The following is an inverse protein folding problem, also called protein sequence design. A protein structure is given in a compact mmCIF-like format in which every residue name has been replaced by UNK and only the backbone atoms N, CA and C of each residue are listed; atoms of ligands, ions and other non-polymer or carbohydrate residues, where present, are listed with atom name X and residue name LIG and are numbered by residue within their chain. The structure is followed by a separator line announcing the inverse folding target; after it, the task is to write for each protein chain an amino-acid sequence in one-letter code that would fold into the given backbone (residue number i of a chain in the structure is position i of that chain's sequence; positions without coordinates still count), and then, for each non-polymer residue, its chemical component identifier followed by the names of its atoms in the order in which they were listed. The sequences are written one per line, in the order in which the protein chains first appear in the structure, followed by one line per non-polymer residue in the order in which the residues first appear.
data_IF_166528722386
#
_entry.id   IF_166528722386
#
_cell.length_a   1.000
_cell.length_b   1.000
_cell.length_c   1.000
_cell.angle_alpha   90.00
_cell.angle_beta   90.00
_cell.angle_gamma   90.00
#
_symmetry.space_group_name_H-M   'P 1'
#
loop_
_entity.id
_entity.type
_entity.pdbx_description
1 polymer ?
#
# COMPACT_ATOMS: atom_id res chain seq x y z
N UNK A 1 49.23 3.51 50.69
CA UNK A 1 47.93 4.00 51.30
C UNK A 1 48.13 5.55 50.92
N UNK A 2 46.95 6.00 50.57
CA UNK A 2 46.41 7.49 50.67
C UNK A 2 46.37 8.15 49.06
N UNK A 3 44.79 8.52 48.99
CA UNK A 3 44.23 9.42 48.43
C UNK A 3 43.82 10.31 48.19
N UNK A 4 44.00 11.28 47.17
CA UNK A 4 43.57 12.37 47.27
C UNK A 4 43.77 13.66 46.15
N UNK A 5 43.33 13.73 44.78
CA UNK A 5 41.80 14.13 44.22
C UNK A 5 42.28 16.16 43.89
N UNK A 6 41.89 16.33 42.71
CA UNK A 6 41.92 17.66 41.96
C UNK A 6 42.46 18.77 41.60
N UNK A 7 42.71 19.34 40.41
CA UNK A 7 41.96 19.67 39.56
C UNK A 7 42.70 19.73 38.69
N UNK A 8 42.12 19.86 37.01
CA UNK A 8 42.53 20.41 35.98
C UNK A 8 41.41 21.49 35.60
N UNK A 9 41.98 22.63 35.14
CA UNK A 9 40.75 23.62 34.60
C UNK A 9 41.21 23.90 33.26
N UNK A 10 40.33 24.24 32.52
CA UNK A 10 39.61 24.91 31.33
C UNK A 10 40.04 24.96 29.98
N UNK A 11 39.83 24.32 28.88
CA UNK A 11 39.32 24.34 27.39
C UNK A 11 39.56 26.27 27.65
N UNK A 12 40.53 26.60 26.84
CA UNK A 12 39.75 27.03 25.26
C UNK A 12 40.88 26.72 24.07
N UNK A 13 39.52 26.07 23.09
CA UNK A 13 40.38 25.81 21.24
C UNK A 13 40.09 27.43 21.16
N UNK A 14 41.03 28.12 19.77
CA UNK A 14 39.89 28.08 18.84
C UNK A 14 40.97 27.68 17.22
N UNK A 15 39.78 27.61 16.11
CA UNK A 15 39.76 28.32 14.64
C UNK A 15 40.59 27.11 13.96
N UNK A 16 39.80 26.95 12.69
CA UNK A 16 38.89 27.65 11.83
C UNK A 16 38.52 26.20 11.39
N UNK A 17 37.04 26.49 11.20
CA UNK A 17 36.19 25.78 10.37
C UNK A 17 36.33 26.14 8.70
N UNK A 18 36.53 25.52 7.23
CA UNK A 18 36.13 25.75 6.70
C UNK A 18 34.84 25.53 6.11
N UNK A 19 33.96 26.04 5.85
CA UNK A 19 32.39 25.54 5.64
C UNK A 19 32.52 25.01 4.35
N UNK A 20 32.17 23.76 4.55
CA UNK A 20 30.95 23.22 3.26
C UNK A 20 29.54 23.14 3.64
N UNK A 21 28.84 23.34 2.85
CA UNK A 21 27.32 23.33 3.69
C UNK A 21 27.24 21.84 2.73
N UNK A 22 27.00 20.95 3.86
CA UNK A 22 26.55 19.52 3.51
C UNK A 22 25.22 19.53 3.18
N UNK A 23 25.10 19.41 2.01
CA UNK A 23 24.07 19.07 1.45
C UNK A 23 23.61 17.17 1.79
N UNK A 24 23.36 17.38 3.22
CA UNK A 24 22.28 15.78 3.60
C UNK A 24 20.90 15.82 2.66
N UNK A 25 20.77 16.35 1.96
CA UNK A 25 19.49 15.47 0.76
C UNK A 25 19.39 14.14 1.06
N UNK A 26 19.27 13.69 2.67
CA UNK A 26 18.85 12.96 2.40
C UNK A 26 16.66 12.82 2.42
N UNK A 27 16.60 12.71 1.14
CA UNK A 27 15.29 12.44 1.00
C UNK A 27 15.18 11.42 0.94
N UNK A 28 14.42 10.31 2.12
CA UNK A 28 13.76 9.81 1.26
C UNK A 28 13.25 9.46 0.26
N UNK A 29 13.46 9.11 -0.86
CA UNK A 29 12.79 8.94 -2.21
C UNK A 29 11.12 8.65 -1.81
N UNK A 30 9.98 9.32 -0.98
CA UNK A 30 8.93 8.53 -0.90
C UNK A 30 8.51 8.83 -2.26
N UNK A 31 8.35 7.41 -2.49
CA UNK A 31 6.89 7.55 -3.97
C UNK A 31 5.79 8.75 -4.00
N UNK A 32 5.40 9.29 -5.16
CA UNK A 32 3.98 10.09 -4.77
C UNK A 32 3.25 9.09 -4.63
N UNK A 33 2.19 10.13 -4.08
CA UNK A 33 0.73 8.99 -4.14
C UNK A 33 0.00 9.26 -4.97
N UNK A 34 -0.56 8.10 -5.70
CA UNK A 34 -1.06 8.06 -6.88
C UNK A 34 -2.93 7.75 -6.55
N UNK A 35 -3.48 8.80 -6.95
CA UNK A 35 -4.64 8.68 -6.99
C UNK A 35 -5.00 8.64 -8.32
N UNK A 36 -6.28 7.85 -8.90
CA UNK A 36 -6.95 7.82 -9.98
C UNK A 36 -8.87 8.07 -9.54
N UNK A 37 -9.28 8.76 -10.14
CA UNK A 37 -10.45 9.01 -9.89
C UNK A 37 -11.20 7.99 -10.78
N UNK A 38 -12.30 7.52 -9.99
CA UNK A 38 -13.29 6.59 -10.86
C UNK A 38 -14.18 7.31 -12.23
N UNK A 39 -14.12 6.42 -13.12
CA UNK A 39 -14.88 6.98 -13.82
C UNK A 39 -16.04 6.41 -14.53
N UNK A 40 -16.90 6.11 -15.46
CA UNK A 40 -18.28 5.47 -15.68
C UNK A 40 -17.53 3.74 -15.65
N UNK A 41 -16.32 3.44 -16.11
CA UNK A 41 -16.09 2.30 -16.55
C UNK A 41 -14.65 1.39 -15.76
N UNK A 42 -14.05 2.42 -15.00
CA UNK A 42 -13.06 2.23 -14.45
C UNK A 42 -13.20 2.62 -12.53
N UNK A 43 -12.26 1.98 -11.61
CA UNK A 43 -12.97 2.02 -10.51
C UNK A 43 -11.80 3.31 -9.96
N UNK A 44 -12.27 4.18 -8.83
CA UNK A 44 -10.81 5.24 -8.27
C UNK A 44 -9.93 3.91 -8.00
N UNK A 45 -8.83 4.15 -7.87
CA UNK A 45 -7.83 3.84 -7.24
C UNK A 45 -6.81 4.99 -5.79
N UNK A 46 -6.83 4.88 -5.17
CA UNK A 46 -6.20 5.70 -4.10
C UNK A 46 -5.23 5.01 -3.63
N UNK A 47 -4.06 5.07 -3.95
CA UNK A 47 -2.71 4.28 -3.23
C UNK A 47 -2.18 5.46 -2.21
N UNK A 48 -2.21 5.87 -1.04
CA UNK A 48 -1.20 6.30 -0.12
C UNK A 48 0.05 5.13 -0.03
N UNK A 49 1.20 5.56 -1.02
CA UNK A 49 2.11 4.97 -0.28
C UNK A 49 3.03 5.45 1.13
N UNK A 50 2.89 6.99 1.81
CA UNK A 50 3.08 7.30 2.73
C UNK A 50 2.48 6.74 3.57
N UNK A 51 1.19 6.07 3.85
CA UNK A 51 0.65 5.49 4.75
C UNK A 51 -0.25 4.02 4.40
N UNK A 52 0.85 3.46 3.77
CA UNK A 52 0.95 2.02 3.31
C UNK A 52 -0.56 1.86 2.91
N UNK A 53 -1.61 2.70 2.38
CA UNK A 53 -2.93 2.48 2.11
C UNK A 53 -3.64 2.31 0.72
N UNK A 54 -3.87 1.52 0.51
CA UNK A 54 -4.35 1.03 -1.12
C UNK A 54 -5.89 1.19 -1.56
N UNK A 55 -6.79 2.04 -2.04
CA UNK A 55 -8.33 1.78 -1.80
C UNK A 55 -8.68 1.71 -3.46
N UNK A 56 -9.40 0.33 -3.69
CA UNK A 56 -9.84 0.19 -5.21
C UNK A 56 -11.64 0.14 -5.02
N UNK A 57 -12.29 1.58 -5.58
CA UNK A 57 -13.85 1.18 -5.38
C UNK A 57 -14.07 1.77 -6.97
N UNK A 58 -15.82 0.85 -6.95
CA UNK A 58 -16.62 1.38 -7.76
C UNK A 58 -16.98 0.52 -8.85
N UNK A 59 -16.47 0.60 -10.03
CA UNK A 59 -17.03 -0.29 -11.41
C UNK A 59 -15.41 -0.39 -11.86
N UNK A 60 -15.33 -1.60 -12.68
CA UNK A 60 -13.75 -1.99 -13.40
C UNK A 60 -14.66 -2.72 -14.75
N UNK A 61 -15.14 -2.50 -15.88
CA UNK A 61 -15.12 -2.71 -17.03
C UNK A 61 -14.28 -1.94 -18.30
N UNK A 62 -13.26 -1.52 -17.79
CA UNK A 62 -12.68 -0.16 -18.82
C UNK A 62 -12.65 -1.45 -20.12
N UNK A 63 -12.39 -0.66 -21.25
CA UNK A 63 -12.02 -1.31 -23.21
C UNK A 63 -10.94 -1.94 -22.56
N UNK A 64 -9.79 -1.76 -21.97
CA UNK A 64 -8.74 -1.84 -22.16
C UNK A 64 -7.83 -2.38 -20.50
N UNK A 65 -8.72 -3.07 -19.85
CA UNK A 65 -8.31 -3.40 -18.35
C UNK A 65 -6.41 -3.26 -18.10
N UNK A 66 -5.72 -4.31 -19.28
CA UNK A 66 -4.41 -4.26 -19.28
C UNK A 66 -3.97 -2.59 -18.70
N UNK A 67 -4.09 -1.93 -20.20
CA UNK A 67 -3.43 -0.68 -19.91
C UNK A 67 -4.14 0.49 -19.05
N UNK A 68 -5.11 -0.06 -18.33
CA UNK A 68 -5.22 0.79 -17.10
C UNK A 68 -4.96 0.11 -15.71
N UNK A 69 -4.95 -1.07 -15.72
CA UNK A 69 -4.24 -1.35 -14.81
C UNK A 69 -2.37 -1.92 -14.30
N UNK A 70 -1.65 -2.25 -15.63
CA UNK A 70 -0.38 -1.95 -15.50
C UNK A 70 0.70 -0.74 -14.91
N UNK A 71 0.34 0.35 -15.31
CA UNK A 71 0.75 1.33 -14.53
C UNK A 71 0.53 1.19 -13.11
N UNK A 72 -0.44 0.71 -12.51
CA UNK A 72 -0.86 0.85 -11.04
C UNK A 72 0.24 0.00 -10.43
N UNK A 73 0.01 -1.69 -11.53
CA UNK A 73 0.84 -3.05 -10.64
C UNK A 73 2.22 -2.64 -10.80
N UNK A 74 2.74 -1.77 -11.65
CA UNK A 74 4.47 -1.79 -11.97
C UNK A 74 4.92 -0.46 -10.23
N UNK A 75 4.30 0.40 -10.21
CA UNK A 75 3.95 1.14 -8.96
C UNK A 75 4.31 0.29 -7.63
N UNK A 76 2.84 -0.34 -7.73
CA UNK A 76 2.95 -1.09 -6.15
C UNK A 76 4.13 -1.99 -5.72
N UNK A 77 4.80 -2.90 -7.19
CA UNK A 77 5.53 -3.71 -7.26
C UNK A 77 7.03 -3.38 -6.95
N UNK A 78 7.07 -1.88 -6.90
CA UNK A 78 8.15 -0.71 -6.77
C UNK A 78 8.07 -0.92 -5.41
N UNK A 79 7.21 -0.01 -4.75
CA UNK A 79 6.87 -0.09 -3.60
C UNK A 79 7.07 -1.15 -2.59
N UNK A 80 6.80 -2.34 -2.92
CA UNK A 80 6.61 -3.75 -2.11
C UNK A 80 7.95 -3.77 -2.33
N UNK A 81 8.96 -3.71 -2.95
CA UNK A 81 10.13 -4.58 -3.26
C UNK A 81 10.98 -3.40 -2.03
N UNK A 82 10.69 -2.00 -2.32
CA UNK A 82 11.08 -1.12 -1.23
C UNK A 82 11.19 -0.91 0.15
N UNK A 83 9.59 -1.80 0.47
CA UNK A 83 9.33 -1.75 1.95
C UNK A 83 8.97 -3.00 2.39
N UNK A 84 9.46 -3.71 2.20
CA UNK A 84 9.98 -5.03 3.13
C UNK A 84 9.43 -4.61 4.37
N UNK A 85 8.76 -5.71 4.58
CA UNK A 85 7.87 -5.66 6.22
C UNK A 85 7.05 -4.95 6.67
N UNK A 86 6.15 -4.06 5.89
CA UNK A 86 5.79 -2.65 6.05
C UNK A 86 3.88 -3.52 6.51
N UNK A 87 3.19 -2.91 7.07
CA UNK A 87 1.97 -3.40 7.06
C UNK A 87 1.29 -2.29 6.13
N UNK A 88 0.54 -3.04 5.20
CA UNK A 88 -0.30 -2.73 4.32
C UNK A 88 -1.21 -2.55 4.62
N UNK A 89 -2.59 -1.69 4.12
CA UNK A 89 -3.92 -1.91 4.42
C UNK A 89 -4.43 -1.85 2.99
N UNK A 90 -5.33 -2.58 2.25
CA UNK A 90 -6.11 -2.79 1.30
C UNK A 90 -7.45 -2.79 1.76
N UNK A 91 -8.27 -1.43 1.13
CA UNK A 91 -9.74 -1.24 0.69
C UNK A 91 -10.33 -1.57 -0.24
N UNK A 92 -11.33 -2.90 -0.72
CA UNK A 92 -11.72 -2.97 -1.47
C UNK A 92 -13.16 -2.76 -1.66
N UNK A 93 -13.74 -1.99 -2.61
CA UNK A 93 -15.20 -1.53 -2.30
C UNK A 93 -16.01 -2.10 -4.01
N UNK A 94 -15.51 -2.52 -5.11
CA UNK A 94 -15.68 -3.48 -6.44
C UNK A 94 -17.52 -3.71 -6.51
N UNK A 95 -18.46 -3.11 -6.94
CA UNK A 95 -19.94 -3.52 -7.62
C UNK A 95 -19.55 -4.33 -8.61
N UNK A 96 -19.07 -4.22 -9.42
CA UNK A 96 -18.66 -4.78 -10.66
C UNK A 96 -17.56 -5.06 -11.07
N UNK A 97 -17.21 -5.63 -12.24
CA UNK A 97 -16.21 -6.26 -13.15
C UNK A 97 -16.19 -6.98 -13.88
N UNK A 98 -15.56 -6.72 -15.01
CA UNK A 98 -15.65 -8.00 -16.58
C UNK A 98 -14.58 -8.69 -15.93
N UNK A 99 -14.33 -9.71 -16.85
CA UNK A 99 -13.21 -10.79 -17.09
C UNK A 99 -12.21 -10.50 -17.03
N UNK A 100 -11.50 -9.24 -18.45
CA UNK A 100 -10.57 -8.98 -18.23
C UNK A 100 -10.29 -7.97 -16.98
N UNK A 101 -10.63 -7.16 -16.59
CA UNK A 101 -10.53 -6.65 -15.02
C UNK A 101 -9.97 -7.76 -13.78
N UNK A 102 -10.41 -8.70 -13.83
CA UNK A 102 -10.86 -10.33 -12.80
C UNK A 102 -8.76 -10.16 -12.95
N UNK A 103 -8.46 -10.47 -14.25
CA UNK A 103 -6.91 -10.98 -14.37
C UNK A 103 -6.27 -10.07 -13.49
N UNK A 104 -6.47 -8.71 -13.78
CA UNK A 104 -5.51 -7.72 -13.43
C UNK A 104 -5.33 -7.69 -11.94
N UNK A 105 -6.71 -7.92 -11.40
CA UNK A 105 -7.05 -7.96 -9.96
C UNK A 105 -6.06 -8.90 -9.62
N UNK A 106 -6.54 -10.24 -10.28
CA UNK A 106 -5.80 -11.28 -9.57
C UNK A 106 -3.90 -10.72 -9.97
N UNK A 107 -3.60 -9.94 -10.29
CA UNK A 107 -2.37 -9.77 -10.60
C UNK A 107 -1.63 -8.39 -9.70
N UNK A 108 -2.96 -7.87 -8.78
CA UNK A 108 -2.32 -7.05 -7.82
C UNK A 108 -2.33 -7.98 -6.85
N UNK A 109 -3.48 -8.75 -6.24
CA UNK A 109 -3.31 -9.58 -5.07
C UNK A 109 -2.76 -10.70 -4.75
N UNK A 110 -1.85 -11.07 -6.41
CA UNK A 110 -0.74 -12.23 -5.99
C UNK A 110 0.15 -11.53 -5.58
N UNK A 111 0.68 -10.56 -6.35
CA UNK A 111 1.81 -9.46 -5.92
C UNK A 111 1.70 -8.85 -4.12
N UNK A 112 0.73 -8.84 -3.56
CA UNK A 112 0.25 -8.65 -2.24
C UNK A 112 0.55 -9.72 -1.37
N UNK A 113 0.09 -11.04 -1.89
CA UNK A 113 -0.14 -12.03 -1.16
C UNK A 113 1.58 -12.88 -0.91
N UNK A 114 2.43 -12.13 -2.29
CA UNK A 114 3.61 -12.52 -2.79
C UNK A 114 4.99 -11.68 -1.17
N UNK A 115 4.17 -10.22 -1.04
CA UNK A 115 4.39 -9.44 -0.51
C UNK A 115 4.65 -10.03 1.12
N UNK A 116 3.60 -10.34 1.48
CA UNK A 116 2.61 -11.37 2.77
C UNK A 116 3.59 -12.21 3.54
N UNK A 117 3.70 -13.01 2.41
CA UNK A 117 4.56 -14.46 2.44
C UNK A 117 6.40 -13.89 2.82
N UNK A 118 6.76 -12.91 2.29
CA UNK A 118 8.33 -12.34 2.44
C UNK A 118 8.45 -11.36 3.41
N UNK A 119 7.37 -11.46 4.48
CA UNK A 119 7.48 -11.08 5.70
C UNK A 119 6.75 -9.76 6.11
N UNK A 120 5.70 -9.03 5.19
CA UNK A 120 4.73 -7.57 5.08
C UNK A 120 3.69 -8.26 5.73
N UNK A 121 2.78 -7.67 6.29
CA UNK A 121 1.59 -7.55 6.75
C UNK A 121 0.80 -7.22 6.17
N UNK A 122 0.08 -7.93 5.39
CA UNK A 122 -0.90 -7.33 4.31
C UNK A 122 -2.89 -7.60 4.80
N UNK A 123 -3.39 -6.70 4.97
CA UNK A 123 -4.53 -7.12 5.33
C UNK A 123 -5.75 -6.12 4.14
N UNK A 124 -6.21 -6.73 4.19
CA UNK A 124 -7.66 -6.92 3.12
C UNK A 124 -9.18 -6.37 3.64
N UNK A 125 -9.67 -5.73 3.43
CA UNK A 125 -11.30 -5.35 3.85
C UNK A 125 -11.89 -5.41 2.22
N UNK A 126 -12.75 -6.42 2.36
CA UNK A 126 -13.55 -6.60 1.07
C UNK A 126 -15.04 -6.23 1.59
N UNK A 127 -15.38 -4.79 1.15
CA UNK A 127 -16.95 -4.12 1.08
C UNK A 127 -17.66 -4.84 0.36
N UNK A 128 -18.52 -5.18 0.08
CA UNK A 128 -19.65 -5.57 -0.58
C UNK A 128 -20.75 -5.44 -0.21
N UNK A 129 -21.88 -5.36 -1.49
CA UNK A 129 -23.12 -5.88 -0.78
C UNK A 129 -23.66 -6.67 -0.17
N UNK A 130 -24.48 -7.30 1.02
CA UNK A 130 -24.80 -8.29 1.49
C UNK A 130 -25.90 -9.18 0.19
N UNK A 131 -26.75 -8.63 -0.46
CA UNK A 131 -27.18 -9.14 -1.64
C UNK A 131 -26.94 -9.60 -2.67
N UNK A 132 -25.58 -9.35 -2.66
CA UNK A 132 -24.81 -9.19 -4.23
C UNK A 132 -23.73 -11.01 -4.30
N UNK A 133 -24.98 -11.60 -4.32
CA UNK A 133 -23.53 -13.22 -4.49
C UNK A 133 -22.52 -12.85 -5.26
N UNK A 134 -22.77 -13.05 -6.31
CA UNK A 134 -21.80 -12.91 -7.09
C UNK A 134 -20.32 -12.12 -6.91
N UNK A 135 -20.32 -10.74 -6.05
CA UNK A 135 -19.28 -10.34 -5.86
C UNK A 135 -18.95 -10.92 -4.64
N UNK A 136 -19.66 -11.71 -3.34
CA UNK A 136 -19.19 -12.25 -2.44
C UNK A 136 -18.43 -13.71 -2.97
N UNK A 137 -19.27 -13.94 -3.66
CA UNK A 137 -18.39 -15.69 -4.35
C UNK A 137 -16.71 -15.12 -4.65
N UNK A 138 -16.93 -13.98 -5.40
CA UNK A 138 -15.72 -13.73 -6.06
C UNK A 138 -14.55 -13.05 -4.51
N UNK A 139 -14.90 -12.45 -3.19
CA UNK A 139 -14.25 -12.42 -2.13
C UNK A 139 -13.80 -13.43 -1.37
N UNK A 140 -14.50 -14.66 -1.60
CA UNK A 140 -14.49 -16.35 -0.77
C UNK A 140 -13.12 -16.98 -1.82
N UNK A 141 -13.78 -16.33 -3.07
CA UNK A 141 -12.45 -17.16 -4.39
C UNK A 141 -11.05 -17.02 -4.01
N UNK A 142 -11.16 -15.15 -4.10
CA UNK A 142 -9.67 -14.66 -3.49
C UNK A 142 -9.24 -14.83 -2.04
N UNK A 143 -10.16 -15.29 -1.01
CA UNK A 143 -10.05 -15.65 0.14
C UNK A 143 -8.91 -17.04 0.50
N UNK A 144 -9.70 -17.85 -0.45
CA UNK A 144 -9.43 -19.21 -0.77
C UNK A 144 -7.65 -19.49 -1.34
N UNK A 145 -7.33 -18.17 -2.51
CA UNK A 145 -6.31 -18.64 -3.26
C UNK A 145 -5.15 -17.54 -2.91
N UNK A 146 -5.23 -16.90 -1.76
CA UNK A 146 -4.75 -15.81 -1.62
C UNK A 146 -4.68 -15.86 0.30
N UNK A 147 -3.54 -16.80 0.66
CA UNK A 147 -3.70 -17.12 2.22
C UNK A 147 -2.89 -16.59 2.83
N UNK A 148 -1.78 -15.75 2.34
CA UNK A 148 -1.03 -14.80 3.47
C UNK A 148 -1.41 -13.55 3.80
N UNK A 149 -2.84 -12.99 2.89
CA UNK A 149 -3.20 -12.01 3.20
C UNK A 149 -4.60 -12.34 4.52
N UNK A 150 -4.69 -10.90 5.33
CA UNK A 150 -5.63 -10.96 6.39
C UNK A 150 -6.92 -10.67 5.95
N UNK A 151 -7.33 -11.60 5.59
CA UNK A 151 -8.79 -11.21 4.53
C UNK A 151 -9.98 -10.78 5.83
N UNK A 152 -10.92 -9.70 5.77
CA UNK A 152 -11.89 -9.07 6.30
C UNK A 152 -13.36 -8.79 5.62
N UNK A 153 -13.83 -9.89 5.17
CA UNK A 153 -15.34 -9.46 4.99
C UNK A 153 -15.94 -8.60 5.24
N UNK A 154 -16.77 -7.45 4.61
CA UNK A 154 -17.57 -6.00 5.16
C UNK A 154 -18.32 -5.87 4.29
N UNK A 155 -19.78 -7.08 4.47
CA UNK A 155 -20.98 -6.93 4.00
C UNK A 155 -21.49 -5.26 4.45
N UNK A 156 -22.11 -5.02 3.52
CA UNK A 156 -22.85 -3.66 3.54
C UNK A 156 -24.32 -3.74 3.49
N UNK A 157 -25.00 -3.86 4.33
CA UNK A 157 -26.37 -3.75 3.85
C UNK A 157 -27.22 -2.01 2.90
N UNK A 158 -27.21 -1.99 1.95
CA UNK A 158 -27.88 -0.69 1.44
C UNK A 158 -28.55 -0.37 2.13
N UNK A 159 -28.72 0.96 3.28
CA UNK A 159 -30.14 1.36 3.50
C UNK A 159 -30.83 1.96 2.38
N UNK A 160 -32.18 1.47 2.63
CA UNK A 160 -32.93 1.56 2.05
C UNK A 160 -32.91 3.17 1.11
N UNK A 161 -33.27 3.29 -0.08
CA UNK A 161 -33.43 4.28 -1.04
C UNK A 161 -34.54 5.09 -0.54
#
# INVERSE_FOLDING_TARGET
MNSLFIRVPTNPAPRCFASWPSSEQEGTRTMENLHIPATTTSPEVDFRFDQHALSIKGESYPENAAAFYAPIIEQMRKYLAANTGAEITIDVALTYFNSSSTKMLFSIFDALDQAAESGSRVSMNWYRDEEDETIAEFGEELKADFRAIEFTDRPIAQQGK
#
